data_IF_440252591282
#
_entry.id   IF_440252591282
#
_cell.length_a   1.000
_cell.length_b   1.000
_cell.length_c   1.000
_cell.angle_alpha   90.00
_cell.angle_beta   90.00
_cell.angle_gamma   90.00
#
_symmetry.space_group_name_H-M   'P 1'
#
loop_
_entity.id
_entity.type
_entity.pdbx_description
1 polymer ?
#
# COMPACT_ATOMS: atom_id res chain seq x y z
N UNK A 1 64.80 -29.52 1.99
CA UNK A 1 63.99 -28.12 1.91
C UNK A 1 63.85 -27.88 3.31
N UNK A 2 64.04 -26.45 4.06
CA UNK A 2 63.87 -25.99 5.38
C UNK A 2 62.39 -25.89 5.45
N UNK A 3 62.32 -26.49 6.53
CA UNK A 3 60.71 -26.22 7.00
C UNK A 3 60.46 -24.76 7.65
N UNK A 4 59.22 -24.04 7.41
CA UNK A 4 58.71 -23.06 8.04
C UNK A 4 57.46 -23.58 8.77
N UNK A 5 57.70 -23.54 10.23
CA UNK A 5 56.65 -23.54 10.58
C UNK A 5 56.06 -21.99 11.11
N UNK A 6 54.86 -21.85 10.58
CA UNK A 6 54.30 -20.74 10.82
C UNK A 6 53.95 -20.68 12.46
N UNK A 7 54.60 -19.92 13.11
CA UNK A 7 53.91 -19.72 14.71
C UNK A 7 52.95 -18.78 14.46
N UNK A 8 51.97 -18.83 14.92
CA UNK A 8 50.86 -18.36 14.55
C UNK A 8 50.01 -17.58 16.34
N UNK A 9 50.87 -16.28 16.45
CA UNK A 9 50.69 -15.46 17.61
C UNK A 9 48.83 -15.48 17.81
N UNK A 10 48.26 -15.59 18.86
CA UNK A 10 47.10 -15.12 19.04
C UNK A 10 46.67 -14.07 18.61
N UNK A 11 47.90 -12.77 20.01
CA UNK A 11 47.69 -11.70 19.70
C UNK A 11 47.58 -10.92 18.13
N UNK A 12 48.17 -11.39 17.46
CA UNK A 12 48.46 -10.37 16.22
C UNK A 12 47.24 -11.25 14.53
N UNK A 13 46.45 -12.45 15.38
CA UNK A 13 45.32 -12.50 14.76
C UNK A 13 44.06 -11.55 15.40
N UNK A 14 43.88 -11.59 16.38
CA UNK A 14 43.27 -10.30 16.66
C UNK A 14 43.02 -9.18 16.50
N UNK A 15 44.53 -8.27 16.40
CA UNK A 15 44.44 -7.34 15.78
C UNK A 15 43.97 -7.04 14.43
N UNK A 16 44.43 -8.57 13.43
CA UNK A 16 44.06 -7.97 12.24
C UNK A 16 42.47 -8.36 11.90
N UNK A 17 41.88 -8.80 12.80
CA UNK A 17 39.99 -8.62 12.65
C UNK A 17 39.95 -7.76 13.43
N UNK A 18 40.14 -7.08 14.20
CA UNK A 18 39.81 -5.81 14.50
C UNK A 18 39.75 -4.47 13.56
N UNK A 19 40.83 -4.50 13.02
CA UNK A 19 41.22 -3.54 11.75
C UNK A 19 40.49 -4.08 10.30
N UNK A 20 39.81 -5.26 10.44
CA UNK A 20 38.73 -5.50 9.14
C UNK A 20 38.06 -5.06 9.60
N UNK A 21 37.42 -4.96 10.32
CA UNK A 21 36.57 -5.02 11.52
C UNK A 21 35.40 -3.14 10.81
N UNK A 22 36.93 -2.67 10.86
CA UNK A 22 36.23 -0.81 10.86
C UNK A 22 36.20 -0.48 9.83
N UNK A 23 36.99 -0.73 8.65
CA UNK A 23 37.20 -0.33 7.36
C UNK A 23 35.57 -0.70 7.02
N UNK A 24 34.42 -1.73 7.32
CA UNK A 24 33.23 -1.87 6.41
C UNK A 24 32.00 -0.26 6.56
N UNK A 25 32.40 0.65 8.00
CA UNK A 25 31.70 0.95 8.42
C UNK A 25 30.81 2.53 7.64
N UNK A 26 31.87 2.23 7.01
CA UNK A 26 31.49 3.43 6.00
C UNK A 26 30.82 3.39 4.25
N UNK A 27 29.70 3.18 4.45
CA UNK A 27 29.01 3.19 3.91
C UNK A 27 26.94 2.76 3.53
N UNK A 28 26.49 3.58 3.10
CA UNK A 28 25.40 3.59 2.39
C UNK A 28 24.41 4.92 4.07
N UNK A 29 23.20 5.30 3.39
CA UNK A 29 22.44 6.19 2.21
C UNK A 29 22.17 7.30 2.79
N UNK A 30 22.17 8.70 2.22
CA UNK A 30 21.39 9.44 2.24
C UNK A 30 19.70 9.59 1.88
N UNK A 31 18.90 10.01 1.98
CA UNK A 31 17.64 10.56 1.75
C UNK A 31 16.74 9.51 2.76
N UNK A 32 16.11 10.66 3.68
CA UNK A 32 15.17 10.83 3.82
C UNK A 32 14.51 11.90 3.90
N UNK A 33 13.81 12.48 3.21
CA UNK A 33 13.25 13.15 2.90
C UNK A 33 11.45 12.99 2.69
N UNK A 34 11.61 12.68 4.23
CA UNK A 34 9.51 12.86 4.36
C UNK A 34 9.08 14.32 4.03
N UNK A 35 8.50 14.40 3.05
CA UNK A 35 7.32 15.33 2.60
C UNK A 35 6.25 15.29 3.66
N UNK A 36 5.97 15.93 4.89
CA UNK A 36 5.50 16.02 5.76
C UNK A 36 4.14 16.72 5.21
N UNK A 37 3.16 15.76 4.19
CA UNK A 37 2.55 16.14 3.56
C UNK A 37 1.11 16.24 4.52
N UNK A 38 0.67 17.37 4.39
CA UNK A 38 -0.32 18.09 5.10
C UNK A 38 -1.86 17.44 4.84
N UNK A 39 -2.58 16.94 6.70
CA UNK A 39 -3.51 16.23 6.25
C UNK A 39 -4.70 16.54 6.11
N UNK A 40 -4.81 16.74 4.39
CA UNK A 40 -6.36 16.38 4.07
C UNK A 40 -6.66 14.83 4.27
N UNK A 41 -8.10 15.16 4.92
CA UNK A 41 -8.61 14.09 5.30
C UNK A 41 -9.39 13.11 3.51
N UNK A 42 -8.63 12.47 3.10
CA UNK A 42 -9.12 12.22 1.36
C UNK A 42 -9.41 11.45 1.58
N UNK A 43 -10.67 10.60 1.13
CA UNK A 43 -11.57 9.71 1.28
C UNK A 43 -10.74 9.02 0.00
N UNK A 44 -10.22 7.98 0.52
CA UNK A 44 -9.52 6.49 -0.83
C UNK A 44 -10.36 5.98 -1.60
N UNK A 45 -11.45 6.01 -2.37
CA UNK A 45 -11.85 4.48 -2.68
C UNK A 45 -11.06 3.53 -3.66
N UNK A 46 -11.12 2.64 -3.44
CA UNK A 46 -10.74 1.97 -4.63
C UNK A 46 -11.65 0.70 -5.57
N UNK A 47 -11.60 0.79 -6.40
CA UNK A 47 -12.26 -0.66 -7.25
C UNK A 47 -11.78 -1.16 -8.15
N UNK A 48 -12.03 -2.71 -9.05
CA UNK A 48 -11.61 -2.77 -9.45
C UNK A 48 -12.83 -3.34 -10.92
N UNK A 49 -12.46 -2.94 -12.10
CA UNK A 49 -13.52 -3.47 -12.96
C UNK A 49 -14.00 -5.12 -12.66
N UNK A 50 -15.25 -5.43 -13.02
CA UNK A 50 -15.98 -6.85 -13.22
C UNK A 50 -15.46 -7.41 -11.51
N UNK A 51 -15.02 -6.90 -10.34
CA UNK A 51 -14.69 -7.22 -9.46
C UNK A 51 -15.40 -6.62 -8.14
N UNK A 52 -16.48 -7.14 -7.50
CA UNK A 52 -17.53 -7.00 -6.77
C UNK A 52 -16.75 -6.51 -4.99
N UNK A 53 -15.50 -6.59 -5.32
CA UNK A 53 -14.54 -6.66 -4.14
C UNK A 53 -14.02 -4.62 -4.15
N UNK A 54 -14.74 -3.68 -2.98
CA UNK A 54 -14.15 -2.82 -3.07
C UNK A 54 -13.22 -2.37 -2.02
N UNK A 55 -11.95 -1.48 -1.79
CA UNK A 55 -11.91 -0.96 -0.25
C UNK A 55 -12.09 0.56 -0.53
N UNK A 56 -12.74 1.07 0.79
CA UNK A 56 -12.78 2.40 1.37
C UNK A 56 -11.50 2.52 2.17
N UNK A 57 -10.81 3.68 2.41
CA UNK A 57 -9.84 3.26 3.28
C UNK A 57 -8.84 2.60 4.35
N UNK A 58 -8.64 1.78 2.90
CA UNK A 58 -8.22 0.51 3.17
C UNK A 58 -9.38 -0.44 3.84
N UNK A 59 -10.72 -0.39 4.01
CA UNK A 59 -11.45 -1.33 4.69
C UNK A 59 -12.46 -2.12 3.55
N UNK A 60 -11.98 -3.51 3.78
CA UNK A 60 -13.09 -3.97 2.48
C UNK A 60 -14.48 -4.14 2.72
N UNK A 61 -14.84 -4.07 1.30
CA UNK A 61 -16.38 -4.29 1.35
C UNK A 61 -16.94 -4.82 -0.12
N UNK A 62 -18.11 -5.88 0.17
CA UNK A 62 -18.33 -6.46 -1.28
C UNK A 62 -19.68 -5.39 -1.62
N UNK A 63 -19.54 -5.02 -3.18
CA UNK A 63 -20.56 -4.27 -3.86
C UNK A 63 -20.63 -5.12 -5.52
N UNK A 64 -22.06 -4.38 -5.69
CA UNK A 64 -22.16 -5.12 -7.24
C UNK A 64 -20.55 -4.39 -8.40
N UNK A 65 -20.75 -5.79 -9.12
CA UNK A 65 -19.09 -5.19 -9.64
C UNK A 65 -19.34 -4.74 -10.90
N UNK A 66 -18.23 -3.26 -11.07
CA UNK A 66 -18.81 -2.24 -12.02
C UNK A 66 -18.36 -2.84 -12.95
N UNK A 67 -18.46 -2.09 -14.55
CA UNK A 67 -18.90 -3.03 -15.56
C UNK A 67 -18.75 -1.42 -16.51
N UNK A 68 -17.77 -1.80 -17.37
CA UNK A 68 -18.31 -1.06 -19.00
C UNK A 68 -19.31 -1.25 -20.16
N UNK A 69 -19.56 -0.28 -20.59
CA UNK A 69 -20.60 -0.16 -21.57
C UNK A 69 -20.21 0.77 -22.86
N UNK A 70 -20.06 0.63 -23.83
CA UNK A 70 -19.90 2.08 -24.39
C UNK A 70 -18.62 2.68 -24.38
N UNK A 71 -17.33 2.05 -23.59
CA UNK A 71 -16.23 3.20 -23.21
C UNK A 71 -17.27 4.24 -21.75
N UNK A 72 -18.18 3.75 -21.23
CA UNK A 72 -18.83 4.44 -19.88
C UNK A 72 -18.50 3.09 -19.16
N UNK A 73 -18.04 3.86 -18.19
CA UNK A 73 -18.11 2.64 -16.60
C UNK A 73 -19.18 3.32 -15.85
N UNK A 74 -19.80 1.79 -15.49
CA UNK A 74 -20.69 2.29 -14.62
C UNK A 74 -20.67 1.45 -13.42
N UNK A 75 -20.30 2.32 -12.24
CA UNK A 75 -20.23 2.22 -10.82
C UNK A 75 -21.28 2.24 -10.18
N UNK A 76 -21.45 1.20 -9.05
CA UNK A 76 -22.59 1.27 -8.05
C UNK A 76 -22.87 2.37 -7.10
N UNK A 77 -23.98 3.12 -7.13
CA UNK A 77 -24.26 4.16 -6.34
C UNK A 77 -23.90 3.87 -4.68
N UNK A 78 -24.10 2.96 -4.18
CA UNK A 78 -23.24 2.39 -2.84
C UNK A 78 -21.95 2.72 -2.69
N UNK A 79 -21.24 3.14 -3.38
CA UNK A 79 -19.90 3.19 -3.24
C UNK A 79 -19.37 4.78 -3.32
N UNK A 80 -20.39 5.38 -4.00
CA UNK A 80 -20.12 6.45 -3.64
C UNK A 80 -20.41 7.16 -2.55
N UNK A 81 -22.00 6.81 -1.98
CA UNK A 81 -22.26 7.20 -0.67
C UNK A 81 -21.42 7.02 0.05
N UNK A 82 -21.00 5.75 0.30
CA UNK A 82 -19.99 4.86 1.43
C UNK A 82 -18.73 5.99 1.54
N UNK A 83 -17.98 6.48 0.46
CA UNK A 83 -16.55 6.98 0.43
C UNK A 83 -17.25 8.68 0.68
N UNK A 84 -18.33 9.01 0.19
CA UNK A 84 -18.43 10.58 0.35
C UNK A 84 -19.06 10.70 1.94
N UNK A 85 -19.39 9.62 2.62
CA UNK A 85 -20.24 10.01 3.88
C UNK A 85 -21.57 10.68 3.53
N UNK A 86 -22.41 10.41 2.22
CA UNK A 86 -23.67 10.82 2.34
C UNK A 86 -25.07 10.09 2.74
N UNK A 87 -25.61 10.18 3.48
CA UNK A 87 -27.04 9.38 3.10
C UNK A 87 -27.84 9.01 2.09
N UNK A 88 -27.65 7.93 1.64
CA UNK A 88 -28.66 7.54 0.66
C UNK A 88 -30.10 7.18 0.91
N UNK A 89 -30.76 7.92 0.68
CA UNK A 89 -31.97 7.98 0.94
C UNK A 89 -32.78 7.68 -0.56
N UNK A 90 -33.40 6.14 -0.60
CA UNK A 90 -34.03 5.54 -1.06
C UNK A 90 -35.88 6.28 -0.90
N UNK A 91 -35.94 7.13 -1.91
CA UNK A 91 -37.19 7.24 -1.85
C UNK A 91 -38.12 6.14 -2.78
N UNK A 92 -39.06 5.97 -2.36
CA UNK A 92 -40.50 5.26 -3.27
C UNK A 92 -40.61 5.67 -4.32
N UNK A 93 -40.50 5.34 -5.45
CA UNK A 93 -40.49 5.54 -6.44
C UNK A 93 -42.03 5.16 -7.04
N UNK A 94 -43.17 5.06 -6.32
CA UNK A 94 -44.08 4.35 -7.08
C UNK A 94 -44.45 4.58 -8.16
N UNK A 95 -44.16 3.56 -9.32
CA UNK A 95 -45.41 3.78 -10.65
C UNK A 95 -46.54 3.87 -9.92
N UNK A 96 -47.10 5.36 -10.51
CA UNK A 96 -48.49 5.35 -10.40
C UNK A 96 -48.77 4.16 -11.74
N UNK A 97 -49.16 3.06 -11.42
CA UNK A 97 -50.04 2.39 -12.37
C UNK A 97 -51.35 2.70 -12.15
N UNK A 98 -51.95 3.81 -13.06
CA UNK A 98 -53.22 4.25 -12.70
C UNK A 98 -54.18 2.71 -13.22
N UNK A 99 -54.81 2.35 -12.32
CA UNK A 99 -55.84 1.55 -12.09
C UNK A 99 -57.40 1.86 -13.14
N UNK A 100 -57.26 0.97 -13.88
CA UNK A 100 -58.30 0.64 -15.03
C UNK A 100 -58.42 -0.39 -16.16
#
# INVERSE_FOLDING_TARGET
MSNSRVIFHPKMFLSFLLVLALAISSGTAAFAASSSAAATTEVVIKLKLGSGQMTVDGVASTVQPPFQKNGVTFIPLSVLTKGIGAQLQLTDNKKNDVDA
#
